data_IF_868519245929
#
_entry.id   IF_868519245929
#
_cell.length_a   1.000
_cell.length_b   1.000
_cell.length_c   1.000
_cell.angle_alpha   90.00
_cell.angle_beta   90.00
_cell.angle_gamma   90.00
#
_symmetry.space_group_name_H-M   'P 1'
#
loop_
_entity.id
_entity.type
_entity.pdbx_description
1 polymer ?
#
# COMPACT_ATOMS: atom_id res chain seq x y z
N UNK A 1 -4.12 -24.09 -3.22
CA UNK A 1 -3.52 -23.48 -4.31
C UNK A 1 -3.78 -22.17 -3.92
N UNK A 2 -2.68 -21.96 -4.32
CA UNK A 2 -2.73 -19.85 -4.47
C UNK A 2 -1.78 -19.53 -5.55
N UNK A 3 -2.24 -18.59 -6.44
CA UNK A 3 -1.59 -17.54 -7.31
C UNK A 3 -1.86 -16.56 -7.30
N UNK A 4 -1.34 -15.55 -8.42
CA UNK A 4 -1.58 -14.05 -8.50
C UNK A 4 -2.20 -13.79 -10.08
N UNK A 5 -2.47 -12.54 -10.14
CA UNK A 5 -3.45 -12.25 -10.93
C UNK A 5 -2.54 -12.09 -12.40
N UNK A 6 -1.11 -11.77 -11.83
CA UNK A 6 -0.12 -11.80 -13.20
C UNK A 6 0.41 -13.10 -13.13
N UNK A 7 0.75 -13.85 -12.94
CA UNK A 7 0.65 -15.21 -12.95
C UNK A 7 -0.49 -15.98 -13.85
N UNK A 8 -1.90 -15.20 -13.14
CA UNK A 8 -2.58 -15.91 -14.39
C UNK A 8 -2.53 -15.48 -15.91
N UNK A 9 -2.05 -14.16 -15.59
CA UNK A 9 -2.45 -13.42 -16.97
C UNK A 9 -0.99 -13.83 -17.87
N UNK A 10 -0.20 -14.05 -17.53
CA UNK A 10 0.99 -14.92 -17.96
C UNK A 10 0.63 -16.27 -18.85
N UNK A 11 -0.41 -17.27 -18.09
CA UNK A 11 -0.71 -18.17 -18.64
C UNK A 11 -1.86 -18.14 -19.53
N UNK A 12 -2.42 -17.50 -19.27
CA UNK A 12 -4.09 -16.84 -19.88
C UNK A 12 -4.29 -15.40 -20.41
N UNK A 13 -4.27 -15.54 -21.93
CA UNK A 13 -4.33 -14.45 -22.41
C UNK A 13 -5.70 -13.82 -22.14
N UNK A 14 -6.06 -13.25 -20.91
CA UNK A 14 -6.88 -12.38 -20.73
C UNK A 14 -7.50 -11.20 -19.68
N UNK A 15 -8.26 -10.27 -20.63
CA UNK A 15 -8.47 -9.29 -20.07
C UNK A 15 -9.80 -9.28 -18.83
N UNK A 16 -10.47 -10.38 -18.58
CA UNK A 16 -11.17 -10.25 -17.52
C UNK A 16 -10.82 -9.85 -16.14
N UNK A 17 -11.66 -9.48 -15.42
CA UNK A 17 -11.67 -8.75 -14.26
C UNK A 17 -11.32 -10.04 -13.32
N UNK A 18 -10.87 -9.54 -11.68
CA UNK A 18 -10.46 -10.39 -11.25
C UNK A 18 -12.70 -11.20 -10.30
N UNK A 19 -13.45 -10.70 -10.30
CA UNK A 19 -14.57 -11.51 -10.35
C UNK A 19 -15.06 -12.33 -11.33
N UNK A 20 -14.96 -12.11 -13.02
CA UNK A 20 -15.24 -12.75 -13.97
C UNK A 20 -14.48 -13.84 -13.76
N UNK A 21 -12.94 -13.91 -13.18
CA UNK A 21 -11.87 -14.79 -13.19
C UNK A 21 -12.28 -16.34 -12.49
N UNK A 22 -12.71 -15.39 -10.78
CA UNK A 22 -13.05 -15.85 -9.84
C UNK A 22 -14.54 -16.71 -10.35
N UNK A 23 -15.24 -16.71 -10.85
CA UNK A 23 -16.69 -17.02 -11.39
C UNK A 23 -16.53 -18.26 -12.60
N UNK A 24 -15.77 -17.54 -13.94
CA UNK A 24 -14.92 -18.63 -14.08
C UNK A 24 -14.56 -20.02 -14.17
N UNK A 25 -13.42 -20.22 -13.03
CA UNK A 25 -12.64 -21.08 -12.18
C UNK A 25 -13.99 -21.60 -11.33
N UNK A 26 -14.49 -21.25 -10.60
CA UNK A 26 -15.99 -22.07 -9.96
C UNK A 26 -16.52 -22.96 -11.10
N UNK A 27 -16.96 -22.26 -12.13
CA UNK A 27 -17.79 -22.79 -12.90
C UNK A 27 -17.16 -24.28 -13.87
N UNK A 28 -15.98 -24.42 -13.95
CA UNK A 28 -15.10 -25.25 -14.29
C UNK A 28 -15.00 -26.39 -13.11
N UNK A 29 -15.19 -26.33 -12.20
CA UNK A 29 -15.37 -27.29 -11.05
C UNK A 29 -13.79 -26.93 -10.03
N UNK A 30 -13.91 -25.49 -10.28
CA UNK A 30 -12.24 -25.00 -9.52
C UNK A 30 -12.95 -24.22 -7.97
N UNK A 31 -13.06 -24.39 -7.11
CA UNK A 31 -13.58 -23.65 -6.24
C UNK A 31 -12.67 -22.70 -5.43
N UNK A 32 -13.16 -21.48 -5.74
CA UNK A 32 -12.47 -20.07 -5.60
C UNK A 32 -12.98 -19.88 -3.47
N UNK A 33 -11.79 -20.28 -3.02
CA UNK A 33 -12.29 -20.37 -1.36
C UNK A 33 -11.97 -18.37 -1.36
N UNK A 34 -11.00 -18.17 -1.66
CA UNK A 34 -10.64 -16.64 -1.21
C UNK A 34 -9.95 -15.72 -2.67
N UNK A 35 -10.54 -14.86 -2.61
CA UNK A 35 -9.70 -13.88 -3.43
C UNK A 35 -8.78 -13.17 -2.55
N UNK A 36 -7.60 -12.79 -2.44
CA UNK A 36 -6.63 -11.74 -1.64
C UNK A 36 -6.59 -10.78 -2.48
N UNK A 37 -7.19 -9.53 -2.32
CA UNK A 37 -6.53 -8.33 -3.22
C UNK A 37 -6.23 -7.50 -2.43
N UNK A 38 -4.85 -6.99 -1.89
CA UNK A 38 -3.91 -6.43 -1.05
C UNK A 38 -4.07 -4.70 -1.29
N UNK A 39 -4.62 -4.47 -2.48
CA UNK A 39 -4.66 -2.95 -3.24
C UNK A 39 -6.06 -2.77 -2.22
N UNK A 40 -6.87 -3.61 -1.96
CA UNK A 40 -7.79 -2.92 -0.81
C UNK A 40 -7.49 -2.43 0.47
N UNK A 41 -6.39 -2.89 0.86
CA UNK A 41 -6.06 -2.16 1.93
C UNK A 41 -4.95 -1.05 1.79
N UNK A 42 -4.83 -0.65 0.66
CA UNK A 42 -3.79 0.25 0.25
C UNK A 42 -4.88 1.92 -0.15
N UNK A 43 -5.94 2.01 0.05
CA UNK A 43 -7.10 2.62 -0.37
C UNK A 43 -6.71 3.80 0.43
N UNK A 44 -6.69 5.33 0.00
CA UNK A 44 -6.41 6.09 0.78
C UNK A 44 -4.80 6.92 0.70
N UNK A 45 -3.88 5.53 0.48
CA UNK A 45 -2.45 5.74 0.60
C UNK A 45 -2.13 6.01 -0.91
N UNK A 46 -1.56 7.57 -0.82
CA UNK A 46 -1.09 8.26 -2.43
C UNK A 46 0.28 8.13 -2.08
N UNK A 47 1.38 8.76 -3.17
CA UNK A 47 2.43 9.18 -3.34
C UNK A 47 2.55 10.41 -3.04
N UNK A 48 3.59 10.85 -2.32
CA UNK A 48 3.65 12.56 -2.12
C UNK A 48 5.04 13.00 -2.47
N UNK A 49 5.71 14.05 -2.14
CA UNK A 49 6.76 14.44 -2.30
C UNK A 49 7.48 15.26 -0.98
N UNK A 50 8.35 14.92 -0.22
CA UNK A 50 9.08 15.94 1.17
C UNK A 50 9.11 16.87 0.29
N UNK A 51 8.58 18.39 0.34
CA UNK A 51 9.31 19.32 -0.19
C UNK A 51 9.99 19.95 0.72
N UNK A 52 10.20 19.87 2.17
CA UNK A 52 10.84 20.67 2.97
C UNK A 52 11.32 19.96 4.56
N UNK A 53 12.16 19.92 4.44
CA UNK A 53 12.46 18.60 5.87
C UNK A 53 13.63 19.50 6.90
N UNK A 54 13.16 19.62 7.83
CA UNK A 54 13.90 20.14 9.20
C UNK A 54 13.51 19.24 10.46
N UNK A 55 14.89 19.72 11.31
CA UNK A 55 14.79 19.07 12.61
C UNK A 55 13.22 19.76 13.48
N UNK A 56 12.83 18.65 13.79
CA UNK A 56 12.04 18.75 15.41
C UNK A 56 12.78 19.83 16.49
N UNK A 57 11.90 20.82 16.56
CA UNK A 57 12.45 21.97 17.94
C UNK A 57 12.65 21.25 19.44
N UNK A 58 12.17 19.60 19.41
CA UNK A 58 11.59 19.39 20.71
C UNK A 58 12.29 17.92 20.71
N UNK A 59 13.25 17.45 19.42
CA UNK A 59 13.77 15.70 19.10
C UNK A 59 14.98 16.23 18.57
N UNK A 60 16.11 15.34 18.84
CA UNK A 60 17.35 15.25 18.14
C UNK A 60 17.43 14.18 17.01
N UNK A 61 15.69 13.25 16.80
CA UNK A 61 15.71 12.29 15.47
C UNK A 61 14.55 12.33 14.93
N UNK A 62 13.72 13.40 15.67
CA UNK A 62 12.41 13.76 14.75
C UNK A 62 12.51 14.91 13.59
N UNK A 63 11.71 14.59 12.65
CA UNK A 63 11.84 15.67 11.69
C UNK A 63 10.73 16.26 11.27
N UNK A 64 10.24 17.43 10.94
CA UNK A 64 9.14 18.39 10.25
C UNK A 64 9.26 18.53 9.12
N UNK A 65 7.98 17.83 8.29
CA UNK A 65 8.07 17.69 6.58
C UNK A 65 7.09 18.43 6.25
N UNK A 66 7.66 19.40 5.58
CA UNK A 66 6.38 19.65 4.50
C UNK A 66 5.90 19.01 3.49
N UNK A 67 4.74 18.27 3.13
CA UNK A 67 4.79 17.07 2.38
C UNK A 67 3.57 17.65 1.69
N UNK A 68 3.71 17.26 0.05
CA UNK A 68 3.03 17.33 -1.29
C UNK A 68 1.82 16.28 -1.76
N UNK A 69 1.05 15.85 -1.66
CA UNK A 69 0.27 14.81 -1.27
C UNK A 69 -0.47 15.14 -3.29
N UNK A 70 -0.37 16.00 -3.56
CA UNK A 70 -0.25 15.96 -5.52
C UNK A 70 -1.67 17.38 -5.06
N UNK A 71 -2.80 17.57 -3.73
CA UNK A 71 -3.61 18.54 -3.56
C UNK A 71 -3.34 19.63 -3.01
N UNK A 72 -2.48 19.14 -1.96
CA UNK A 72 -2.29 20.19 -0.76
C UNK A 72 -0.75 19.98 -0.18
N UNK A 73 -0.17 21.07 0.43
CA UNK A 73 0.93 21.00 1.09
C UNK A 73 0.79 20.19 2.66
N UNK A 74 0.79 19.55 3.61
CA UNK A 74 0.72 19.12 4.50
C UNK A 74 1.78 19.42 5.67
N UNK A 75 2.11 19.53 6.60
CA UNK A 75 2.97 19.55 8.26
C UNK A 75 2.88 17.31 8.39
N UNK A 76 4.05 17.25 8.27
CA UNK A 76 3.91 15.93 8.88
C UNK A 76 5.14 15.42 9.91
N UNK A 77 4.91 14.98 10.57
CA UNK A 77 6.04 15.01 11.59
C UNK A 77 6.65 13.27 11.85
N UNK A 78 7.89 13.11 10.93
CA UNK A 78 8.49 11.46 10.39
C UNK A 78 9.89 11.76 11.40
N UNK A 79 10.00 10.29 11.44
CA UNK A 79 11.38 9.45 12.76
C UNK A 79 11.94 8.68 11.83
N UNK A 80 11.63 8.74 10.78
CA UNK A 80 12.45 7.49 10.11
C UNK A 80 13.82 7.93 9.80
N UNK A 81 14.65 6.94 9.51
CA UNK A 81 15.99 7.38 9.27
C UNK A 81 16.87 7.55 8.05
N UNK A 82 15.23 7.41 7.02
CA UNK A 82 16.01 7.38 5.69
C UNK A 82 15.27 8.80 4.93
N UNK A 83 14.68 9.44 5.78
CA UNK A 83 13.97 11.00 5.27
C UNK A 83 14.94 12.19 5.15
N UNK A 84 14.52 12.01 3.72
CA UNK A 84 15.27 13.35 3.41
C UNK A 84 14.60 14.75 2.68
N UNK A 85 14.97 15.31 2.45
CA UNK A 85 14.31 16.49 1.42
C UNK A 85 14.31 15.95 -0.17
N UNK A 86 13.84 16.47 -0.92
CA UNK A 86 13.11 16.29 -1.99
C UNK A 86 12.99 14.70 -2.35
N UNK A 87 12.46 13.74 -1.42
CA UNK A 87 12.15 12.50 -2.09
C UNK A 87 10.55 12.14 -2.04
N UNK A 88 10.86 11.31 -2.86
CA UNK A 88 9.04 11.01 -3.25
C UNK A 88 8.95 9.77 -2.15
N UNK A 89 7.91 9.32 -1.47
CA UNK A 89 7.21 8.28 -0.80
C UNK A 89 5.87 8.02 -0.61
N UNK A 90 5.37 6.81 0.02
CA UNK A 90 4.10 6.73 0.51
C UNK A 90 3.69 7.19 1.72
N UNK A 91 2.40 8.36 1.52
CA UNK A 91 1.42 9.35 2.40
C UNK A 91 0.31 8.53 2.74
N UNK A 92 0.02 8.77 3.93
CA UNK A 92 -1.52 8.30 4.48
C UNK A 92 -1.55 9.63 4.82
N UNK A 93 -2.96 10.17 4.56
CA UNK A 93 -3.62 11.60 4.80
C UNK A 93 -4.27 11.06 6.16
N UNK A 94 -4.95 12.42 6.58
CA UNK A 94 -6.01 11.88 7.55
C UNK A 94 -6.91 11.07 7.51
N UNK A 95 -7.61 10.68 7.88
CA UNK A 95 -8.54 9.49 7.45
C UNK A 95 -8.38 7.98 6.30
N UNK A 96 -7.13 7.63 6.58
CA UNK A 96 -6.81 6.83 6.12
C UNK A 96 -6.77 5.29 7.03
N UNK A 97 -7.27 4.39 6.78
CA UNK A 97 -7.06 2.88 7.71
C UNK A 97 -5.89 2.88 7.42
N UNK A 98 -4.96 2.60 8.37
CA UNK A 98 -3.84 1.72 8.57
C UNK A 98 -3.76 0.30 9.09
N UNK A 99 -3.56 -0.25 8.13
CA UNK A 99 -3.83 -2.18 8.24
C UNK A 99 -2.86 -2.29 9.42
N UNK A 100 -1.74 -2.02 9.37
CA UNK A 100 -1.01 -2.30 10.68
C UNK A 100 -1.48 -2.32 12.21
N UNK A 101 -2.19 -0.91 12.18
CA UNK A 101 -2.96 -0.72 13.70
C UNK A 101 -4.40 -1.02 13.76
N UNK A 102 -4.99 -1.05 12.50
CA UNK A 102 -6.60 -1.46 12.44
C UNK A 102 -7.45 0.18 12.74
N UNK A 103 -6.84 1.18 12.33
CA UNK A 103 -7.16 2.32 13.19
C UNK A 103 -6.78 3.11 12.10
N UNK A 104 -7.76 4.44 12.11
CA UNK A 104 -8.06 5.12 11.51
C UNK A 104 -7.06 6.52 11.71
N UNK A 105 -6.40 7.07 10.75
CA UNK A 105 -5.02 8.05 11.04
C UNK A 105 -6.35 9.40 11.50
N UNK A 106 -5.69 10.27 12.02
CA UNK A 106 -5.94 11.46 12.67
C UNK A 106 -5.03 12.40 12.83
N UNK A 107 -5.55 13.37 12.73
CA UNK A 107 -4.47 14.84 13.28
C UNK A 107 -3.52 14.12 14.76
N UNK A 108 -2.44 13.87 14.60
CA UNK A 108 -1.17 13.84 15.79
C UNK A 108 -1.05 14.93 16.14
N UNK A 109 -0.62 15.27 17.45
CA UNK A 109 0.40 16.02 18.06
C UNK A 109 1.34 15.60 18.21
N UNK A 110 3.08 15.77 18.48
CA UNK A 110 3.72 15.12 18.59
C UNK A 110 4.74 15.62 18.92
N UNK A 111 5.50 16.22 20.33
CA UNK A 111 6.19 17.06 21.11
C UNK A 111 5.90 18.38 20.68
N UNK A 112 4.43 18.32 20.34
CA UNK A 112 3.56 20.05 20.36
C UNK A 112 3.57 20.65 18.95
N UNK A 113 4.12 19.26 17.77
CA UNK A 113 3.96 19.85 16.34
C UNK A 113 2.77 19.12 16.42
N UNK A 114 2.25 19.47 15.36
CA UNK A 114 1.07 18.99 14.75
C UNK A 114 1.42 18.19 13.23
N UNK A 115 0.85 17.10 13.09
CA UNK A 115 1.31 16.13 11.83
C UNK A 115 -0.68 15.69 11.33
N UNK A 116 -0.48 16.21 9.78
CA UNK A 116 -1.50 16.05 9.91
C UNK A 116 -1.28 14.64 8.26
N UNK A 117 -0.71 13.54 9.13
CA UNK A 117 -1.18 12.58 8.27
C UNK A 117 0.38 12.42 8.36
N UNK A 118 1.03 10.82 7.69
CA UNK A 118 1.85 9.91 7.86
C UNK A 118 2.96 9.11 6.80
N UNK A 119 4.12 9.27 6.52
CA UNK A 119 4.85 8.72 5.77
C UNK A 119 4.72 7.50 6.11
N UNK A 120 5.13 6.00 5.12
CA UNK A 120 4.48 5.23 5.56
C UNK A 120 6.11 3.94 5.19
N UNK A 121 6.11 3.10 6.05
CA UNK A 121 7.01 2.18 5.92
C UNK A 121 5.85 0.92 5.08
N UNK A 122 6.69 0.05 4.72
CA UNK A 122 6.07 -1.50 4.28
C UNK A 122 5.19 -2.03 5.37
N UNK A 123 5.80 -2.12 6.70
CA UNK A 123 4.61 -2.27 7.95
C UNK A 123 3.64 -1.78 7.78
N UNK A 124 3.76 -0.26 7.99
CA UNK A 124 2.32 0.40 7.96
C UNK A 124 1.30 -0.34 6.80
N UNK A 125 1.52 -0.49 5.28
CA UNK A 125 1.02 -0.48 4.24
C UNK A 125 0.43 -1.85 4.38
N UNK A 126 1.18 -2.90 5.27
CA UNK A 126 0.93 -4.02 5.25
C UNK A 126 1.34 -5.25 4.22
N UNK A 127 2.45 -4.56 3.55
CA UNK A 127 2.63 -5.08 2.28
C UNK A 127 4.59 -5.43 2.61
N UNK A 128 4.97 -5.88 3.72
CA UNK A 128 6.37 -6.19 4.26
C UNK A 128 6.06 -5.91 5.55
N UNK A 129 7.86 -6.36 6.06
CA UNK A 129 8.25 -6.50 7.36
C UNK A 129 9.01 -5.61 7.64
N UNK A 130 9.04 -4.87 7.07
CA UNK A 130 10.33 -3.48 7.06
C UNK A 130 9.90 -2.66 7.32
N UNK A 131 10.53 -1.82 8.92
CA UNK A 131 10.02 -0.63 9.40
C UNK A 131 10.92 0.07 10.23
N UNK A 132 12.18 0.38 9.62
CA UNK A 132 13.23 1.02 9.96
C UNK A 132 13.70 2.27 9.12
N UNK A 133 12.50 2.19 8.12
CA UNK A 133 12.23 3.45 7.49
C UNK A 133 11.27 3.08 6.67
N UNK A 134 10.82 4.49 6.25
CA UNK A 134 9.96 4.98 4.95
C UNK A 134 10.04 4.11 3.76
N UNK A 135 9.17 3.95 3.15
CA UNK A 135 9.51 3.70 1.55
C UNK A 135 9.80 4.84 0.58
N UNK A 136 11.18 4.48 0.34
CA UNK A 136 11.29 5.84 -0.74
C UNK A 136 11.54 5.10 -2.50
N UNK A 137 10.44 6.17 -3.16
CA UNK A 137 10.07 5.83 -4.15
C UNK A 137 11.47 6.76 -5.31
N UNK A 138 11.43 6.31 -6.23
CA UNK A 138 11.92 7.24 -7.62
C UNK A 138 11.40 8.58 -7.85
N UNK A 139 12.66 9.37 -7.70
CA UNK A 139 12.54 11.14 -7.45
C UNK A 139 11.76 11.36 -8.52
N UNK A 140 11.51 10.77 -9.56
CA UNK A 140 10.72 11.20 -10.56
C UNK A 140 9.38 11.04 -10.55
N UNK A 141 8.52 10.21 -9.38
CA UNK A 141 7.51 9.97 -9.48
C UNK A 141 6.76 10.76 -8.78
N UNK A 142 5.21 11.29 -9.81
CA UNK A 142 4.79 12.19 -9.50
C UNK A 142 3.20 12.36 -8.02
N UNK A 143 3.60 13.14 -7.45
CA UNK A 143 2.78 12.79 -5.91
C UNK A 143 0.91 12.64 -6.50
N UNK A 144 0.08 12.35 -5.68
CA UNK A 144 -1.16 11.97 -5.34
C UNK A 144 -1.88 10.70 -6.53
N UNK A 145 -0.44 9.51 -6.90
CA UNK A 145 -1.17 8.39 -7.49
C UNK A 145 -1.01 7.32 -5.73
N UNK A 146 -2.48 6.75 -6.53
CA UNK A 146 -2.84 5.81 -5.85
C UNK A 146 -1.66 5.09 -5.37
N UNK A 147 -1.00 4.33 -4.25
CA UNK A 147 -0.32 3.51 -3.65
C UNK A 147 -0.21 2.31 -4.30
N UNK A 148 -1.00 1.83 -4.75
CA UNK A 148 -1.24 0.16 -4.87
C UNK A 148 -0.60 0.35 -6.63
N UNK A 149 -1.16 1.09 -7.19
CA UNK A 149 -0.85 1.62 -8.60
C UNK A 149 0.84 1.38 -8.62
N UNK A 150 1.36 2.29 -7.95
CA UNK A 150 3.01 2.80 -8.40
C UNK A 150 4.16 1.37 -7.24
N UNK A 151 3.17 0.71 -6.56
CA UNK A 151 3.75 -0.10 -5.77
C UNK A 151 3.43 -1.70 -6.64
N UNK A 152 2.45 -2.08 -7.74
CA UNK A 152 2.22 -2.91 -8.65
C UNK A 152 1.41 -4.12 -7.37
N UNK A 153 0.78 -3.80 -6.51
CA UNK A 153 0.16 -4.73 -6.26
C UNK A 153 -0.49 -5.48 -6.71
N UNK A 154 -0.78 -7.12 -6.78
CA UNK A 154 -1.03 -8.34 -7.08
C UNK A 154 -2.52 -8.70 -6.50
N UNK A 155 -3.09 -8.44 -7.00
CA UNK A 155 -4.24 -9.92 -6.54
C UNK A 155 -4.19 -11.24 -6.49
N UNK A 156 -4.24 -11.87 -5.40
CA UNK A 156 -3.89 -13.62 -4.81
C UNK A 156 -4.96 -14.42 -4.84
N UNK A 157 -5.62 -15.55 -6.05
CA UNK A 157 -6.38 -16.23 -5.87
C UNK A 157 -6.14 -17.89 -4.45
N UNK A 158 -7.05 -17.87 -3.71
CA UNK A 158 -6.70 -18.80 -3.08
C UNK A 158 -8.11 -20.34 -3.48
N UNK A 159 -7.93 -21.37 -4.17
CA UNK A 159 -8.75 -21.96 -4.58
C UNK A 159 -8.36 -23.38 -4.13
N UNK A 160 -9.87 -24.07 -4.12
CA UNK A 160 -9.65 -25.85 -3.75
C UNK A 160 -10.49 -26.61 -5.42
N UNK A 161 -10.34 -27.53 -4.71
CA UNK A 161 -10.81 -28.51 -5.83
C UNK A 161 -11.95 -29.53 -4.91
N UNK A 162 -12.62 -29.39 -6.11
CA UNK A 162 -13.70 -30.34 -5.81
C UNK A 162 -14.00 -31.58 -5.96
N UNK A 163 -14.56 -32.58 -4.90
CA UNK A 163 -14.16 -33.88 -5.61
C UNK A 163 -14.43 -34.44 -6.67
N UNK A 164 -15.45 -33.88 -7.38
CA UNK A 164 -15.55 -34.38 -8.37
C UNK A 164 -14.42 -33.99 -9.87
N UNK A 165 -13.75 -33.33 -9.57
CA UNK A 165 -12.73 -32.47 -10.19
C UNK A 165 -11.44 -32.72 -9.61
N UNK A 166 -11.02 -33.50 -9.11
CA UNK A 166 -9.60 -33.89 -8.66
C UNK A 166 -9.12 -34.37 -9.47
N UNK A 167 -9.27 -35.07 -10.68
CA UNK A 167 -8.27 -35.20 -11.69
C UNK A 167 -7.39 -33.80 -12.47
N UNK A 168 -8.26 -32.79 -11.90
CA UNK A 168 -7.84 -31.60 -12.86
C UNK A 168 -6.79 -31.15 -11.80
N UNK A 169 -5.99 -32.12 -10.87
CA UNK A 169 -4.67 -31.50 -10.10
C UNK A 169 -3.38 -31.60 -10.77
N UNK A 170 -3.88 -32.59 -12.03
CA UNK A 170 -2.42 -32.75 -12.78
C UNK A 170 -1.45 -31.54 -13.53
#
# INVERSE_FOLDING_TARGET
MKFTLSWLKEHLDTNASVAEIAETLTKIGLEVEEVYNPADQLKGFVTARVESFEMHPDSDHLHVLTVNDGKEKLQVVCGAPNCRNNMAGIFAPVGTLIPAFGEVLKVGKIRGVESFGMMCSEKELGVGEDHNGIIILPDDTQPGLPAAEVLNIDPVFEISITPNRAECLG
#
